data_IF_273187657469
#
_entry.id   IF_273187657469
#
_cell.length_a   1.000
_cell.length_b   1.000
_cell.length_c   1.000
_cell.angle_alpha   90.00
_cell.angle_beta   90.00
_cell.angle_gamma   90.00
#
_symmetry.space_group_name_H-M   'P 1'
#
loop_
_entity.id
_entity.type
_entity.pdbx_description
1 polymer ?
#
# COMPACT_ATOMS: atom_id res chain seq x y z
N UNK A 1 -10.57 -0.92 -13.05
CA UNK A 1 -10.50 -1.16 -11.03
C UNK A 1 -9.33 -0.26 -10.76
N UNK A 2 -9.40 0.23 -9.20
CA UNK A 2 -8.33 0.92 -8.85
C UNK A 2 -7.85 -0.01 -7.58
N UNK A 3 -6.41 -0.07 -7.22
CA UNK A 3 -6.35 -1.16 -6.11
C UNK A 3 -5.61 0.13 -5.99
N UNK A 4 -5.49 0.27 -4.22
CA UNK A 4 -5.29 0.77 -3.20
C UNK A 4 -4.72 0.57 -2.28
N UNK A 5 -3.37 0.67 -1.80
CA UNK A 5 -2.80 -0.35 -1.02
C UNK A 5 -2.18 1.08 0.41
N UNK A 6 -3.01 0.83 1.14
CA UNK A 6 -2.95 1.89 2.58
C UNK A 6 -1.48 1.06 3.42
N UNK A 7 -0.27 1.92 3.34
CA UNK A 7 0.69 1.17 4.49
C UNK A 7 1.02 1.87 5.45
N UNK A 8 1.85 1.33 6.45
CA UNK A 8 2.25 2.20 7.01
C UNK A 8 3.33 1.97 7.46
N UNK A 9 4.88 2.63 7.83
CA UNK A 9 6.10 2.54 8.38
C UNK A 9 6.46 1.58 8.83
N UNK A 10 7.36 0.61 8.80
CA UNK A 10 7.75 -0.27 9.32
C UNK A 10 7.04 -1.55 9.09
N UNK A 11 5.90 -1.67 8.53
CA UNK A 11 5.20 -2.82 8.16
C UNK A 11 5.68 -3.83 7.84
N UNK A 12 6.01 -4.93 8.32
CA UNK A 12 6.35 -5.92 7.39
C UNK A 12 5.49 -6.85 6.56
N UNK A 13 4.38 -6.70 6.91
CA UNK A 13 3.17 -7.10 5.98
C UNK A 13 2.42 -6.40 5.18
N UNK A 14 2.73 -4.96 5.13
CA UNK A 14 2.40 -4.43 3.94
C UNK A 14 3.70 -4.33 2.85
N UNK A 15 5.02 -4.73 2.86
CA UNK A 15 5.97 -4.70 2.32
C UNK A 15 5.85 -6.02 1.55
N UNK A 16 5.26 -7.12 2.38
CA UNK A 16 4.57 -8.10 1.63
C UNK A 16 3.73 -8.29 0.78
N UNK A 17 2.50 -7.66 0.87
CA UNK A 17 1.59 -7.19 -0.04
C UNK A 17 2.46 -6.54 -1.18
N UNK A 18 2.88 -5.47 -1.14
CA UNK A 18 3.38 -4.87 -1.91
C UNK A 18 4.17 -5.66 -3.01
N UNK A 19 5.38 -6.63 -2.64
CA UNK A 19 5.82 -7.23 -3.17
C UNK A 19 4.87 -8.40 -4.00
N UNK A 20 3.95 -8.83 -3.55
CA UNK A 20 3.02 -9.67 -4.11
C UNK A 20 2.29 -9.24 -5.00
N UNK A 21 1.78 -7.63 -5.28
CA UNK A 21 1.49 -6.99 -6.18
C UNK A 21 2.05 -6.63 -7.47
N UNK A 22 3.81 -6.18 -7.02
CA UNK A 22 4.79 -6.03 -7.90
C UNK A 22 5.19 -7.59 -8.72
N UNK A 23 5.35 -8.67 -8.38
CA UNK A 23 5.23 -9.73 -8.85
C UNK A 23 4.01 -10.18 -9.82
N UNK A 24 2.86 -9.83 -9.75
CA UNK A 24 1.38 -9.77 -10.25
C UNK A 24 1.83 -8.85 -11.37
N UNK A 25 2.20 -8.29 -11.74
CA UNK A 25 2.34 -7.05 -12.81
C UNK A 25 1.43 -6.14 -12.09
N UNK A 26 0.46 -6.05 -11.17
CA UNK A 26 -0.71 -4.65 -10.78
C UNK A 26 -0.40 -3.73 -11.37
N UNK A 27 -1.33 -3.28 -11.08
CA UNK A 27 -1.39 -1.79 -11.06
C UNK A 27 -1.62 -1.10 -9.97
N UNK A 28 -1.40 -0.41 -9.23
CA UNK A 28 -1.94 -0.35 -7.75
C UNK A 28 -1.28 1.21 -7.26
N UNK A 29 -2.66 1.74 -6.67
CA UNK A 29 -1.82 3.10 -5.77
C UNK A 29 -1.09 2.91 -4.46
N UNK A 30 0.13 3.31 -4.17
CA UNK A 30 0.54 3.12 -2.59
C UNK A 30 -0.04 4.76 -2.14
N UNK A 31 -0.96 4.17 -0.83
CA UNK A 31 -0.65 5.73 0.55
C UNK A 31 -0.35 5.34 1.54
N UNK A 32 0.96 5.95 2.25
CA UNK A 32 0.96 5.86 3.28
C UNK A 32 0.24 6.87 4.44
N UNK A 33 -0.42 6.04 5.36
CA UNK A 33 -0.93 6.76 6.35
C UNK A 33 -0.27 7.35 7.94
N UNK A 34 1.13 6.98 7.84
CA UNK A 34 1.89 7.74 8.79
C UNK A 34 2.70 9.37 8.02
N UNK A 35 2.28 9.12 7.06
CA UNK A 35 2.57 10.53 6.12
C UNK A 35 1.65 11.17 5.88
N UNK A 36 -0.14 10.53 5.62
CA UNK A 36 -0.93 11.26 5.28
C UNK A 36 -2.20 10.56 6.26
N UNK A 37 -2.13 10.80 7.58
CA UNK A 37 -3.11 9.93 8.26
C UNK A 37 -4.91 10.54 8.25
N UNK A 38 -4.79 11.78 7.27
CA UNK A 38 -6.33 12.46 6.74
C UNK A 38 -6.35 11.41 5.70
N UNK A 39 -5.55 10.22 5.07
CA UNK A 39 -6.40 9.04 4.20
C UNK A 39 -6.98 8.51 4.94
N UNK A 40 -6.96 8.26 6.56
CA UNK A 40 -8.22 7.37 6.98
C UNK A 40 -9.18 8.35 6.91
N UNK A 41 -10.32 7.21 6.25
CA UNK A 41 -12.24 8.25 5.93
C UNK A 41 -12.65 7.26 6.19
#
# INVERSE_FOLDING_TARGET
>A
MRIIIYTKDNCVQCTATKNAMDRQGLAYQLINLDSQPEAID
#
